data_IF_756968119099
#
_entry.id   IF_756968119099
#
_cell.length_a   1.000
_cell.length_b   1.000
_cell.length_c   1.000
_cell.angle_alpha   90.00
_cell.angle_beta   90.00
_cell.angle_gamma   90.00
#
_symmetry.space_group_name_H-M   'P 1'
#
loop_
_entity.id
_entity.type
_entity.pdbx_description
1 polymer ?
#
# COMPACT_ATOMS: atom_id res chain seq x y z
N UNK A 1 -1.07 -35.45 5.89
CA UNK A 1 -2.05 -34.38 6.67
C UNK A 1 -1.89 -32.64 5.09
N UNK A 2 -2.35 -32.45 4.48
CA UNK A 2 -2.58 -31.51 3.69
C UNK A 2 -2.70 -30.03 4.31
N UNK A 3 -1.49 -29.47 4.47
CA UNK A 3 -1.63 -27.85 4.40
C UNK A 3 -2.41 -27.36 3.78
N UNK A 4 -3.51 -27.17 3.93
CA UNK A 4 -4.43 -26.23 3.03
C UNK A 4 -3.50 -24.53 3.10
N UNK A 5 -3.43 -24.78 1.93
CA UNK A 5 -2.41 -23.38 1.65
C UNK A 5 -3.78 -23.04 1.82
N UNK A 6 -3.70 -21.71 2.86
CA UNK A 6 -4.32 -20.27 2.48
C UNK A 6 -3.98 -19.51 1.47
N UNK A 7 -4.78 -19.36 0.16
CA UNK A 7 -4.57 -18.58 -0.52
C UNK A 7 -5.13 -17.43 -0.22
N UNK A 8 -5.72 -16.81 0.55
CA UNK A 8 -6.90 -15.26 1.18
C UNK A 8 -6.14 -15.31 2.57
N UNK A 9 -5.86 -14.01 2.88
CA UNK A 9 -5.94 -13.47 4.18
C UNK A 9 -6.90 -12.49 4.02
N UNK A 10 -7.60 -12.79 5.68
CA UNK A 10 -8.92 -11.77 6.01
C UNK A 10 -8.34 -11.08 6.73
N UNK A 11 -9.57 -9.67 6.37
CA UNK A 11 -8.84 -8.08 6.36
C UNK A 11 -10.00 -7.50 7.62
N UNK A 12 -11.19 -8.35 7.35
CA UNK A 12 -12.31 -7.78 8.22
C UNK A 12 -13.38 -8.73 8.11
N UNK A 13 -14.76 -9.04 8.75
CA UNK A 13 -15.62 -10.09 8.70
C UNK A 13 -16.16 -9.73 7.47
N UNK A 14 -15.95 -10.71 6.47
CA UNK A 14 -16.81 -11.06 4.93
C UNK A 14 -15.68 -10.43 3.98
N UNK A 15 -14.81 -9.70 4.51
CA UNK A 15 -13.70 -8.95 3.54
C UNK A 15 -12.42 -9.82 3.65
N UNK A 16 -12.06 -10.68 2.39
CA UNK A 16 -10.60 -11.21 2.17
C UNK A 16 -10.18 -10.76 0.83
N UNK A 17 -8.34 -10.67 1.32
CA UNK A 17 -7.91 -10.30 0.12
C UNK A 17 -7.30 -11.84 -0.24
N UNK A 18 -7.08 -11.77 -1.98
CA UNK A 18 -6.39 -13.25 -2.41
C UNK A 18 -5.84 -12.65 -3.63
N UNK A 19 -4.98 -13.57 -4.09
CA UNK A 19 -4.42 -13.44 -5.30
C UNK A 19 -4.96 -14.14 -6.15
N UNK A 20 -5.48 -13.90 -7.53
CA UNK A 20 -5.79 -15.43 -8.38
C UNK A 20 -4.88 -16.01 -9.14
N UNK A 21 -5.02 -17.35 -10.03
CA UNK A 21 -3.93 -17.90 -10.47
C UNK A 21 -3.78 -16.80 -11.83
N UNK A 22 -4.18 -15.92 -12.58
CA UNK A 22 -3.15 -15.07 -13.27
C UNK A 22 -2.38 -14.28 -12.59
N UNK A 23 -2.19 -13.82 -11.29
CA UNK A 23 -1.36 -13.54 -10.49
C UNK A 23 -1.80 -11.97 -10.26
N UNK A 24 -3.04 -11.49 -10.35
CA UNK A 24 -4.09 -10.61 -10.15
C UNK A 24 -4.49 -10.36 -8.45
N UNK A 25 -3.89 -9.41 -7.73
CA UNK A 25 -4.44 -9.59 -6.51
C UNK A 25 -6.17 -8.62 -6.63
N UNK A 26 -7.28 -9.88 -5.60
CA UNK A 26 -8.47 -9.20 -5.75
C UNK A 26 -9.00 -9.24 -3.99
N UNK A 27 -10.06 -8.70 -3.78
CA UNK A 27 -10.85 -8.69 -2.45
C UNK A 27 -12.26 -9.20 -3.10
N UNK A 28 -12.75 -10.33 -1.94
CA UNK A 28 -13.57 -10.55 -1.73
C UNK A 28 -14.41 -9.95 -0.60
N UNK A 29 -15.55 -9.71 -1.29
CA UNK A 29 -16.67 -9.58 -0.12
C UNK A 29 -17.89 -9.49 -0.56
N UNK A 30 -18.83 -9.98 0.07
CA UNK A 30 -20.16 -10.25 -0.08
C UNK A 30 -20.47 -11.69 -0.88
N UNK A 31 -20.08 -12.37 -1.86
CA UNK A 31 -19.32 -13.06 -2.92
C UNK A 31 -19.13 -12.67 -4.38
N UNK A 32 -18.49 -11.34 -3.98
CA UNK A 32 -18.08 -9.91 -4.93
C UNK A 32 -16.65 -10.49 -4.36
N UNK A 33 -16.65 -10.46 -6.55
CA UNK A 33 -14.71 -10.85 -6.64
C UNK A 33 -14.41 -8.73 -6.99
N UNK A 34 -13.57 -8.21 -6.32
CA UNK A 34 -12.90 -6.86 -7.03
C UNK A 34 -11.64 -6.88 -7.52
N UNK A 35 -10.91 -6.55 -8.21
CA UNK A 35 -9.66 -6.26 -8.76
C UNK A 35 -8.92 -5.08 -7.93
N UNK A 36 -7.59 -5.42 -7.47
CA UNK A 36 -6.62 -4.03 -7.38
C UNK A 36 -5.70 -3.68 -8.70
N UNK A 37 -6.13 -3.32 -9.48
CA UNK A 37 -5.48 -2.89 -10.56
C UNK A 37 -5.02 -1.09 -10.34
N UNK A 38 -5.66 -0.23 -9.93
CA UNK A 38 -5.70 1.00 -10.11
C UNK A 38 -5.47 1.28 -8.75
N UNK A 39 -5.06 2.59 -8.29
CA UNK A 39 -4.77 3.07 -6.91
C UNK A 39 -6.17 3.88 -6.13
N UNK A 40 -7.42 3.78 -7.12
CA UNK A 40 -8.60 3.89 -6.72
C UNK A 40 -9.15 2.78 -5.99
N UNK A 41 -8.61 1.92 -6.61
CA UNK A 41 -9.23 0.58 -6.43
C UNK A 41 -9.03 -0.15 -4.21
N UNK A 42 -7.56 0.56 -4.34
CA UNK A 42 -7.04 0.10 -2.69
C UNK A 42 -8.31 0.56 -1.77
N UNK A 43 -9.07 1.56 -1.98
CA UNK A 43 -9.71 2.36 -0.85
C UNK A 43 -10.64 1.49 -0.03
N UNK A 44 -10.33 -0.41 -0.55
CA UNK A 44 -11.54 -0.99 -0.45
C UNK A 44 -10.23 -1.99 0.86
N UNK A 45 -9.28 -1.71 0.57
CA UNK A 45 -8.28 -2.13 2.04
C UNK A 45 -7.55 -1.19 2.39
N UNK A 46 -7.87 0.06 3.11
CA UNK A 46 -7.58 0.71 3.68
C UNK A 46 -7.28 0.07 5.27
N UNK A 47 -8.29 -0.76 5.53
CA UNK A 47 -8.49 -1.48 7.31
C UNK A 47 -6.86 -2.39 7.03
N UNK A 48 -6.56 -2.41 6.40
CA UNK A 48 -4.96 -2.88 6.14
C UNK A 48 -3.74 -2.24 7.08
N UNK A 49 -3.98 -0.76 6.76
CA UNK A 49 -3.08 0.08 7.68
C UNK A 49 -3.56 0.40 8.94
N UNK A 50 -4.40 -0.16 9.46
CA UNK A 50 -4.37 -0.14 10.51
C UNK A 50 -3.93 -1.65 11.67
N UNK A 51 -3.13 -2.06 10.74
CA UNK A 51 -2.88 -3.30 11.76
C UNK A 51 -0.81 -2.80 10.99
N UNK A 52 0.01 -3.41 11.97
CA UNK A 52 1.58 -3.47 11.89
C UNK A 52 2.06 -3.77 10.40
N UNK A 53 3.12 -3.25 9.47
CA UNK A 53 2.90 -3.27 8.04
C UNK A 53 3.70 -4.67 8.29
N UNK A 54 4.29 -4.96 9.07
CA UNK A 54 5.73 -6.61 8.98
C UNK A 54 4.63 -7.55 9.63
N UNK A 55 3.63 -7.78 9.79
CA UNK A 55 2.14 -8.57 9.77
C UNK A 55 1.90 -8.57 8.57
N UNK A 56 1.05 -7.43 7.91
CA UNK A 56 0.45 -7.06 6.61
C UNK A 56 1.27 -8.13 5.67
N UNK A 57 2.08 -7.38 5.45
CA UNK A 57 3.35 -8.08 4.34
C UNK A 57 3.76 -9.45 4.63
N UNK A 58 3.87 -9.72 5.77
CA UNK A 58 3.86 -11.49 5.81
C UNK A 58 3.56 -12.46 5.52
N UNK A 59 1.84 -12.16 5.85
CA UNK A 59 0.53 -12.29 5.04
C UNK A 59 0.33 -12.47 3.70
N UNK A 60 0.80 -11.11 2.89
CA UNK A 60 0.96 -10.60 1.79
C UNK A 60 1.95 -11.84 0.81
N UNK A 61 2.89 -11.78 1.33
CA UNK A 61 4.18 -12.46 1.02
C UNK A 61 4.02 -14.05 1.12
N UNK A 62 3.36 -14.63 2.44
CA UNK A 62 3.31 -15.56 1.84
C UNK A 62 1.75 -16.47 0.96
N UNK A 63 0.88 -15.57 0.92
CA UNK A 63 0.05 -15.98 -0.14
C UNK A 63 0.55 -15.51 -1.45
N UNK A 64 1.56 -14.68 -1.89
CA UNK A 64 2.04 -14.72 -3.49
C UNK A 64 3.12 -16.02 -3.69
N UNK A 65 4.26 -16.55 -2.27
CA UNK A 65 4.63 -17.36 -2.60
C UNK A 65 3.36 -18.98 -2.88
N UNK A 66 2.47 -19.07 -2.29
CA UNK A 66 1.57 -20.14 -1.91
C UNK A 66 0.75 -19.99 -3.59
N UNK A 67 0.50 -19.25 -4.33
CA UNK A 67 0.13 -18.71 -5.63
C UNK A 67 1.17 -18.81 -6.87
N UNK A 68 2.30 -19.84 -6.41
CA UNK A 68 3.50 -19.88 -7.21
C UNK A 68 3.73 -18.29 -8.46
N UNK A 69 3.02 -17.46 -7.76
CA UNK A 69 2.88 -16.06 -8.43
C UNK A 69 4.19 -15.19 -8.46
N UNK A 70 4.69 -14.42 -9.57
CA UNK A 70 5.91 -13.66 -8.85
C UNK A 70 5.75 -12.19 -8.86
N UNK A 71 4.15 -12.12 -8.82
CA UNK A 71 3.59 -10.22 -8.58
C UNK A 71 3.57 -10.09 -7.05
N UNK A 72 4.05 -9.76 -6.45
CA UNK A 72 3.98 -8.42 -4.97
C UNK A 72 2.91 -7.96 -4.87
N UNK A 73 2.52 -7.78 -3.48
CA UNK A 73 1.66 -6.91 -3.33
C UNK A 73 1.47 -5.47 -3.97
N UNK A 74 1.01 -4.90 -3.86
CA UNK A 74 1.78 -2.98 -4.20
C UNK A 74 1.46 -2.71 -3.44
N UNK A 75 2.29 -2.62 -2.52
CA UNK A 75 1.95 -1.26 -1.53
C UNK A 75 2.07 0.13 -1.09
N UNK A 76 2.57 0.81 -2.65
CA UNK A 76 2.37 1.71 -3.16
C UNK A 76 1.58 2.54 -3.39
N UNK A 77 0.61 1.35 -4.17
CA UNK A 77 -0.42 2.03 -4.68
C UNK A 77 -1.64 2.27 -3.17
N UNK A 78 -1.77 1.07 -2.32
CA UNK A 78 -2.37 1.22 -1.04
C UNK A 78 -2.12 2.17 -0.52
N UNK A 79 -1.23 2.45 -0.43
CA UNK A 79 -0.32 4.03 0.31
C UNK A 79 -0.78 5.88 -0.28
N UNK A 80 -0.53 4.96 -1.52
CA UNK A 80 -1.10 6.67 -2.12
C UNK A 80 -2.47 6.63 -2.79
N UNK A 81 -3.48 5.41 -2.79
CA UNK A 81 -5.04 5.52 -2.20
C UNK A 81 -5.58 6.11 -1.15
N UNK A 82 -4.61 5.92 0.03
CA UNK A 82 -4.89 6.98 1.22
C UNK A 82 -4.51 8.58 1.32
N UNK A 83 -3.13 8.75 0.33
CA UNK A 83 -2.77 10.10 0.38
C UNK A 83 -3.80 10.67 -0.30
N UNK A 84 -4.30 10.13 -1.40
CA UNK A 84 -5.09 10.61 -3.01
C UNK A 84 -6.30 11.02 -1.90
N UNK A 85 -7.36 10.65 -0.80
CA UNK A 85 -8.52 10.42 -0.30
C UNK A 85 -8.43 11.93 0.75
N UNK A 86 -7.41 12.60 0.87
CA UNK A 86 -7.05 13.62 1.63
C UNK A 86 -7.98 13.47 3.17
N UNK A 87 -8.11 12.28 3.27
CA UNK A 87 -8.36 11.65 4.94
C UNK A 87 -7.37 12.24 5.78
N UNK A 88 -7.64 12.84 6.61
CA UNK A 88 -6.12 12.25 7.69
C UNK A 88 -6.26 11.12 8.45
N UNK A 89 -7.19 10.52 8.92
CA UNK A 89 -6.98 9.26 9.32
C UNK A 89 -6.59 8.61 8.75
N UNK A 90 -6.45 8.42 7.70
CA UNK A 90 -5.86 7.36 6.68
C UNK A 90 -4.67 7.47 6.39
N UNK A 91 -4.44 9.03 6.14
CA UNK A 91 -3.14 9.30 5.68
C UNK A 91 -1.96 9.18 6.88
N UNK A 92 -2.42 9.45 8.15
CA UNK A 92 -1.28 9.17 8.82
C UNK A 92 -0.98 7.70 9.24
N UNK A 93 -2.19 6.82 8.84
CA UNK A 93 -1.82 5.62 8.69
C UNK A 93 -0.99 4.98 7.47
N UNK A 94 -1.04 5.58 6.61
CA UNK A 94 -0.40 5.63 5.29
C UNK A 94 1.12 6.21 5.56
N UNK A 95 0.96 7.20 6.11
CA UNK A 95 2.37 7.61 6.10
C UNK A 95 3.32 6.57 7.17
N UNK A 96 3.08 6.27 8.21
CA UNK A 96 4.09 5.11 8.79
C UNK A 96 4.17 4.56 7.56
N UNK A 97 3.42 3.53 6.79
CA UNK A 97 4.06 2.61 6.10
C UNK A 97 5.20 2.68 4.83
N UNK A 98 4.70 4.60 4.74
CA UNK A 98 6.38 4.78 3.39
C UNK A 98 7.49 4.28 3.64
N UNK A 99 7.63 4.58 5.39
CA UNK A 99 9.08 4.00 5.90
C UNK A 99 9.72 3.14 5.58
N UNK A 100 8.91 2.08 5.18
CA UNK A 100 8.99 0.43 4.73
C UNK A 100 9.17 0.43 3.33
N UNK A 101 8.71 0.98 2.65
CA UNK A 101 8.81 1.21 1.25
C UNK A 101 10.42 1.14 0.54
N UNK A 102 10.77 0.06 -0.27
CA UNK A 102 11.87 0.42 -1.43
C UNK A 102 11.86 1.78 -1.87
N UNK A 103 13.14 2.03 -2.10
CA UNK A 103 13.00 3.53 -2.81
C UNK A 103 12.33 3.74 -4.56
N UNK A 104 12.44 2.49 -5.06
CA UNK A 104 11.86 2.85 -6.38
C UNK A 104 10.55 2.82 -5.86
N UNK A 105 9.55 2.41 -4.79
CA UNK A 105 8.02 2.56 -4.63
C UNK A 105 8.19 3.68 -4.48
N UNK A 106 8.58 3.97 -3.35
CA UNK A 106 8.78 5.71 -2.60
C UNK A 106 8.82 6.48 -4.00
N UNK A 107 9.40 6.36 -4.92
CA UNK A 107 9.61 7.13 -6.09
C UNK A 107 8.14 7.85 -7.10
N UNK A 108 7.42 6.02 -6.92
CA UNK A 108 6.14 6.50 -7.28
C UNK A 108 5.06 7.40 -6.28
N UNK A 109 5.55 7.63 -5.59
CA UNK A 109 4.60 8.59 -4.20
C UNK A 109 4.98 9.64 -4.61
N UNK A 110 5.91 10.32 -5.13
CA UNK A 110 6.91 11.91 -4.80
C UNK A 110 5.09 12.89 -5.02
N UNK A 111 4.99 12.84 -5.98
CA UNK A 111 3.76 13.68 -6.26
C UNK A 111 2.44 13.61 -5.15
N UNK A 112 1.77 12.47 -4.71
CA UNK A 112 0.64 12.48 -3.69
C UNK A 112 1.50 13.44 -2.24
N UNK A 113 3.21 12.74 -1.90
CA UNK A 113 3.65 13.46 -0.86
C UNK A 113 3.78 14.85 -0.82
N UNK A 114 4.05 15.38 -2.28
CA UNK A 114 4.62 17.23 -2.52
C UNK A 114 3.08 17.44 -2.13
N UNK A 115 1.74 16.97 -2.60
CA UNK A 115 0.70 17.33 -2.33
C UNK A 115 0.34 17.58 -1.27
N UNK A 116 0.96 15.99 -0.41
CA UNK A 116 -0.03 16.29 1.38
C UNK A 116 0.77 17.24 1.81
N UNK A 117 2.45 17.50 1.77
CA UNK A 117 3.37 18.49 2.27
C UNK A 117 2.80 19.83 1.94
N UNK A 118 2.21 20.24 0.80
CA UNK A 118 1.76 21.64 0.69
C UNK A 118 0.16 21.83 0.97
N UNK A 119 -0.57 20.97 1.02
CA UNK A 119 -1.55 20.99 1.91
C UNK A 119 -2.31 21.86 2.70
N UNK A 120 -3.17 22.37 2.77
CA UNK A 120 -3.26 22.84 4.71
C UNK A 120 -4.46 21.94 5.54
N UNK A 121 -5.13 20.57 4.91
CA UNK A 121 -6.13 19.81 5.80
C UNK A 121 -4.63 19.02 6.33
N UNK A 122 -3.36 18.29 6.23
CA UNK A 122 -3.10 17.42 6.52
C UNK A 122 -2.12 18.33 7.91
N UNK A 123 -2.31 17.55 8.89
CA UNK A 123 -1.17 18.35 10.15
C UNK A 123 0.03 18.51 10.11
N UNK A 124 0.94 19.28 10.64
CA UNK A 124 2.42 19.70 10.67
C UNK A 124 3.13 18.94 10.70
N UNK A 125 3.08 17.77 11.73
CA UNK A 125 3.95 16.57 11.65
C UNK A 125 3.74 16.08 10.24
N UNK A 126 2.40 15.63 9.54
CA UNK A 126 2.66 14.86 8.56
C UNK A 126 2.83 16.10 7.15
N UNK A 127 3.02 16.92 7.04
CA UNK A 127 3.43 17.78 6.07
C UNK A 127 5.20 17.93 6.68
N UNK A 128 5.99 18.07 7.57
CA UNK A 128 7.00 17.66 7.66
C UNK A 128 7.75 16.00 7.46
N UNK A 129 6.79 15.26 7.38
CA UNK A 129 6.96 13.93 7.06
C UNK A 129 6.68 13.44 5.52
N UNK A 130 5.95 14.48 4.88
CA UNK A 130 6.01 14.05 3.21
C UNK A 130 7.04 14.91 2.76
N UNK A 131 8.11 16.19 3.35
CA UNK A 131 8.90 16.68 2.90
C UNK A 131 9.89 16.02 3.10
N UNK A 132 10.24 15.03 4.54
CA UNK A 132 11.55 14.00 4.59
C UNK A 132 11.62 13.39 3.31
N UNK A 133 10.25 12.55 2.96
CA UNK A 133 10.53 11.85 1.99
C UNK A 133 10.53 11.97 0.48
N UNK A 134 10.00 13.30 0.36
CA UNK A 134 9.84 13.84 -0.61
C UNK A 134 11.51 14.09 -1.00
N UNK A 135 12.33 14.47 -0.12
CA UNK A 135 13.57 15.32 -0.45
C UNK A 135 14.72 13.66 -0.12
N UNK A 136 14.46 12.90 0.59
CA UNK A 136 14.79 11.62 0.16
C UNK A 136 14.71 10.73 -1.21
N UNK A 137 14.17 11.22 -1.89
CA UNK A 137 13.37 10.56 -3.35
C UNK A 137 14.53 11.89 -3.70
N UNK A 138 14.41 12.81 -3.86
CA UNK A 138 15.21 13.68 -4.78
C UNK A 138 16.40 13.88 -4.65
N UNK A 139 16.78 13.17 -3.30
CA UNK A 139 18.75 12.71 -3.21
C UNK A 139 19.14 11.33 -3.53
N UNK A 140 18.17 10.29 -3.83
CA UNK A 140 17.49 9.40 -4.79
C UNK A 140 17.93 8.84 -5.73
N UNK A 141 18.36 10.25 -6.65
CA UNK A 141 17.50 10.02 -7.91
C UNK A 141 18.91 10.61 -8.64
N UNK A 142 19.24 9.54 -9.39
CA UNK A 142 20.71 9.30 -9.70
C UNK A 142 20.86 10.92 -11.09
N UNK A 143 19.46 11.53 -11.32
CA UNK A 143 19.50 12.33 -12.65
C UNK A 143 20.16 14.01 -11.85
N UNK A 144 20.52 14.03 -10.76
CA UNK A 144 21.45 14.92 -9.96
C UNK A 144 23.15 15.15 -9.97
N UNK A 145 23.79 13.97 -10.24
CA UNK A 145 25.13 13.75 -10.70
C UNK A 145 25.31 14.23 -11.63
N UNK A 146 24.90 15.44 -12.95
CA UNK A 146 25.21 15.82 -14.46
C UNK A 146 25.48 17.32 -14.15
#
# INVERSE_FOLDING_TARGET
MDRSVSTEFEIDVGLSIALTEAGAWVIRADGREFRLEEINDFYRVWVLLERPFSEVKAALDQIARSASAVTPFPFAKLIGSALNAKSRQWTDLAMVWVSFLAAAEKATLKGLLSDVRDSKWASQKIRQLARKYVNEIERGDPKRLN
#
